data_IF_270168591051
#
_entry.id   IF_270168591051
#
_cell.length_a   1.000
_cell.length_b   1.000
_cell.length_c   1.000
_cell.angle_alpha   90.00
_cell.angle_beta   90.00
_cell.angle_gamma   90.00
#
_symmetry.space_group_name_H-M   'P 1'
#
loop_
_entity.id
_entity.type
_entity.pdbx_description
1 polymer ?
#
# COMPACT_ATOMS: atom_id res chain seq x y z
N UNK A 1 24.26 -20.77 -35.92
CA UNK A 1 23.38 -19.51 -36.03
C UNK A 1 21.93 -19.52 -36.01
N UNK A 2 21.46 -20.81 -34.96
CA UNK A 2 19.86 -20.49 -34.91
C UNK A 2 19.86 -20.08 -33.41
N UNK A 3 20.96 -20.01 -32.71
CA UNK A 3 20.74 -20.07 -31.21
C UNK A 3 20.67 -18.45 -30.72
N UNK A 4 21.27 -17.62 -31.18
CA UNK A 4 20.99 -16.10 -31.24
C UNK A 4 19.91 -15.60 -30.96
N UNK A 5 18.46 -15.94 -31.84
CA UNK A 5 17.50 -15.58 -31.49
C UNK A 5 16.98 -15.75 -29.93
N UNK A 6 16.76 -16.93 -29.62
CA UNK A 6 16.31 -17.54 -28.32
C UNK A 6 17.20 -16.73 -27.35
N UNK A 7 18.19 -16.27 -26.95
CA UNK A 7 19.08 -15.80 -26.12
C UNK A 7 18.76 -13.73 -26.31
N UNK A 8 18.44 -13.58 -27.36
CA UNK A 8 17.53 -12.14 -27.64
C UNK A 8 16.33 -12.28 -26.73
N UNK A 9 15.13 -12.78 -27.15
CA UNK A 9 14.35 -13.44 -26.99
C UNK A 9 14.21 -13.20 -25.01
N UNK A 10 15.08 -14.08 -24.49
CA UNK A 10 15.41 -13.89 -23.28
C UNK A 10 15.97 -12.61 -22.05
N UNK A 11 16.75 -12.10 -23.01
CA UNK A 11 17.12 -11.23 -22.48
C UNK A 11 16.37 -10.41 -22.45
N UNK A 12 15.38 -9.69 -23.09
CA UNK A 12 14.19 -8.62 -23.53
C UNK A 12 13.34 -9.24 -22.84
N UNK A 13 12.98 -10.69 -22.33
CA UNK A 13 11.64 -11.46 -21.26
C UNK A 13 12.51 -10.62 -19.61
N UNK A 14 13.84 -10.97 -19.66
CA UNK A 14 14.38 -10.48 -17.94
C UNK A 14 14.30 -9.01 -18.18
N UNK A 15 15.01 -7.91 -19.18
CA UNK A 15 14.70 -6.40 -19.24
C UNK A 15 13.31 -5.97 -18.61
N UNK A 16 12.41 -6.91 -19.21
CA UNK A 16 10.62 -6.77 -18.74
C UNK A 16 10.45 -6.76 -17.91
N UNK A 17 10.91 -8.52 -17.41
CA UNK A 17 10.18 -8.48 -16.13
C UNK A 17 11.00 -7.92 -14.74
N UNK A 18 12.08 -7.52 -15.19
CA UNK A 18 12.72 -6.51 -14.01
C UNK A 18 12.58 -4.79 -14.01
N UNK A 19 12.02 -4.68 -15.32
CA UNK A 19 10.94 -3.06 -14.89
C UNK A 19 9.78 -3.39 -14.24
N UNK A 20 8.94 -4.37 -15.14
CA UNK A 20 7.93 -4.56 -14.66
C UNK A 20 7.63 -4.96 -12.71
N UNK A 21 8.84 -5.25 -12.11
CA UNK A 21 8.97 -5.93 -10.78
C UNK A 21 9.24 -4.56 -9.73
N UNK A 22 10.08 -3.63 -10.57
CA UNK A 22 10.30 -2.50 -10.18
C UNK A 22 9.62 -1.57 -9.88
N UNK A 23 8.50 -1.47 -10.91
CA UNK A 23 7.35 -0.54 -10.83
C UNK A 23 6.78 -1.12 -9.89
N UNK A 24 6.18 -2.59 -9.84
CA UNK A 24 5.21 -3.03 -8.47
C UNK A 24 5.58 -2.75 -7.30
N UNK A 25 7.03 -3.38 -7.20
CA UNK A 25 7.50 -2.61 -5.70
C UNK A 25 7.49 -1.31 -5.38
N UNK A 26 8.08 -0.53 -6.19
CA UNK A 26 7.64 1.09 -6.28
C UNK A 26 6.36 1.39 -5.86
N UNK A 27 5.62 1.34 -6.55
CA UNK A 27 4.29 1.21 -6.25
C UNK A 27 3.76 1.02 -4.89
N UNK A 28 4.17 -0.37 -4.75
CA UNK A 28 3.42 -0.72 -3.17
C UNK A 28 3.85 0.20 -2.01
N UNK A 29 5.75 0.06 -2.06
CA UNK A 29 6.82 0.91 -1.35
C UNK A 29 6.37 2.42 -1.05
N UNK A 30 5.36 3.32 -2.20
CA UNK A 30 5.01 4.30 -1.98
C UNK A 30 3.32 4.58 -1.06
N UNK A 31 2.79 3.25 -1.64
CA UNK A 31 1.32 3.43 -0.94
C UNK A 31 1.66 2.97 0.71
N UNK A 32 2.17 1.97 1.37
CA UNK A 32 2.48 1.80 2.44
C UNK A 32 3.02 3.18 2.79
N UNK A 33 4.28 4.19 2.33
CA UNK A 33 4.40 5.73 2.67
C UNK A 33 2.93 5.97 3.33
N UNK A 34 2.73 6.20 1.83
CA UNK A 34 1.24 7.58 1.90
C UNK A 34 0.36 6.57 3.45
N UNK A 35 -0.06 5.77 3.45
CA UNK A 35 -0.81 5.04 4.52
C UNK A 35 0.00 5.73 5.89
N UNK A 36 0.93 4.82 6.04
CA UNK A 36 1.72 4.68 7.73
C UNK A 36 2.71 5.77 7.78
N UNK A 37 3.38 6.36 7.07
CA UNK A 37 4.46 6.91 7.61
C UNK A 37 3.49 9.01 7.46
N UNK A 38 2.60 8.85 7.19
CA UNK A 38 1.59 10.26 7.65
C UNK A 38 1.50 10.55 9.15
N UNK A 39 1.74 9.27 10.12
CA UNK A 39 1.17 9.68 11.11
C UNK A 39 2.73 10.01 11.63
N UNK A 40 3.09 11.46 11.99
CA UNK A 40 3.68 12.34 12.87
C UNK A 40 5.33 11.80 13.04
N UNK A 41 6.12 12.97 12.68
CA UNK A 41 7.37 13.16 12.27
C UNK A 41 8.39 12.25 13.81
N UNK A 42 8.19 11.07 13.90
CA UNK A 42 8.91 10.37 15.30
C UNK A 42 9.88 10.20 14.66
N UNK A 43 11.03 9.27 15.60
CA UNK A 43 12.14 8.89 15.46
C UNK A 43 11.67 7.21 14.54
N UNK A 44 10.63 6.52 14.94
CA UNK A 44 9.89 5.26 13.93
C UNK A 44 9.85 5.55 11.73
N UNK A 45 9.42 7.14 11.95
CA UNK A 45 9.33 7.85 10.86
C UNK A 45 10.40 7.75 9.65
N UNK A 46 11.36 8.40 10.51
CA UNK A 46 12.47 8.51 9.80
C UNK A 46 13.73 7.21 9.38
N UNK A 47 13.26 6.17 10.05
CA UNK A 47 13.59 4.55 10.39
C UNK A 47 12.78 4.33 8.97
N UNK A 48 11.54 3.95 8.46
CA UNK A 48 10.54 3.75 8.12
C UNK A 48 10.78 4.03 6.85
N UNK A 49 11.29 5.83 6.62
CA UNK A 49 11.32 6.13 5.36
C UNK A 49 13.05 5.75 4.98
N UNK A 50 14.24 5.62 5.96
CA UNK A 50 15.23 5.04 5.63
C UNK A 50 15.65 3.96 5.21
N UNK A 51 14.71 2.97 5.61
CA UNK A 51 14.55 1.31 4.90
C UNK A 51 13.69 1.62 3.40
N UNK A 52 12.80 2.81 3.59
CA UNK A 52 11.75 2.66 1.95
C UNK A 52 13.02 3.43 1.00
N UNK A 53 13.60 4.44 1.52
CA UNK A 53 14.99 4.49 0.23
C UNK A 53 16.30 3.79 -0.14
N UNK A 54 16.87 2.56 1.02
CA UNK A 54 17.15 1.90 1.07
C UNK A 54 17.14 0.66 -0.07
N UNK A 55 15.67 0.45 0.04
CA UNK A 55 14.71 -0.37 -0.51
C UNK A 55 14.94 0.17 -1.99
N UNK A 56 14.69 1.52 -2.33
CA UNK A 56 14.48 1.86 -3.34
C UNK A 56 15.93 2.00 -4.44
N UNK A 57 16.92 2.23 -3.83
CA UNK A 57 18.10 2.36 -3.97
C UNK A 57 18.78 1.18 -4.66
N UNK A 58 18.34 0.19 -3.88
CA UNK A 58 19.00 -1.14 -3.96
C UNK A 58 18.16 -1.87 -5.44
N UNK A 59 16.62 -1.77 -5.36
CA UNK A 59 16.23 -1.99 -6.69
C UNK A 59 16.08 -1.17 -8.06
N UNK A 60 17.18 -0.07 -8.12
CA UNK A 60 17.52 0.72 -9.08
C UNK A 60 18.66 0.35 -9.33
N UNK A 61 19.64 -0.19 -8.48
CA UNK A 61 20.81 -0.82 -8.96
C UNK A 61 20.71 -2.27 -9.86
N UNK A 62 20.11 -2.66 -9.05
CA UNK A 62 18.95 -4.14 -10.14
C UNK A 62 18.57 -3.98 -10.59
N UNK A 63 17.95 -2.79 -11.72
CA UNK A 63 17.78 -2.63 -12.81
C UNK A 63 18.39 -2.66 -13.68
N UNK A 64 19.95 -1.77 -13.49
CA UNK A 64 20.93 -1.35 -14.43
C UNK A 64 22.40 -2.28 -14.26
N UNK A 65 22.17 -3.45 -13.61
CA UNK A 65 23.40 -4.18 -13.47
C UNK A 65 22.74 -5.52 -14.51
N UNK A 66 21.97 -5.95 -14.81
CA UNK A 66 21.26 -6.97 -15.96
C UNK A 66 21.58 -6.13 -17.37
N UNK A 67 21.43 -4.99 -17.49
CA UNK A 67 21.42 -3.95 -18.89
C UNK A 67 22.93 -3.85 -18.86
N UNK A 68 24.31 -4.02 -17.98
CA UNK A 68 25.25 -4.01 -18.07
C UNK A 68 25.85 -5.08 -17.89
N UNK A 69 25.74 -6.11 -18.08
CA UNK A 69 26.19 -7.46 -17.59
C UNK A 69 27.29 -7.94 -17.95
N UNK A 70 27.17 -7.41 -19.48
CA UNK A 70 28.41 -7.61 -20.42
C UNK A 70 28.89 -6.59 -20.63
N UNK A 71 30.31 -6.37 -21.04
CA UNK A 71 31.29 -5.19 -21.80
C UNK A 71 32.35 -6.09 -22.81
N UNK A 72 32.07 -6.10 -24.11
CA UNK A 72 30.93 -5.35 -24.44
C UNK A 72 29.49 -5.99 -24.50
N UNK A 73 28.12 -5.59 -24.76
CA UNK A 73 26.89 -5.86 -24.82
C UNK A 73 26.45 -6.78 -25.65
N UNK A 74 27.71 -6.52 -27.10
CA UNK A 74 27.16 -7.33 -28.21
C UNK A 74 27.77 -8.62 -27.70
N UNK A 75 28.44 -9.14 -26.86
CA UNK A 75 28.98 -10.48 -26.62
C UNK A 75 27.71 -11.46 -25.36
N UNK A 76 26.60 -10.77 -25.37
CA UNK A 76 25.48 -11.56 -25.02
C UNK A 76 24.67 -12.39 -25.85
N UNK A 77 24.97 -12.12 -26.83
CA UNK A 77 24.65 -12.53 -28.77
C UNK A 77 25.40 -13.52 -29.36
N UNK A 78 26.77 -13.13 -29.21
CA UNK A 78 27.69 -13.29 -29.88
C UNK A 78 29.14 -14.03 -28.76
N UNK A 79 29.15 -14.95 -28.23
CA UNK A 79 29.49 -15.61 -27.32
C UNK A 79 31.17 -15.81 -27.61
N UNK A 80 31.49 -15.34 -29.22
CA UNK A 80 33.33 -15.21 -29.89
C UNK A 80 33.67 -14.04 -29.60
N UNK A 81 33.20 -13.39 -29.42
CA UNK A 81 33.51 -11.64 -29.28
C UNK A 81 34.34 -11.65 -27.55
N UNK A 82 35.64 -11.01 -28.03
CA UNK A 82 35.93 -10.83 -26.92
C UNK A 82 35.72 -9.68 -25.84
N UNK A 83 35.45 -10.24 -24.41
CA UNK A 83 35.01 -9.14 -23.85
C UNK A 83 34.68 -10.12 -22.19
N UNK A 84 34.29 -9.43 -21.22
CA UNK A 84 33.65 -9.98 -19.95
C UNK A 84 32.45 -9.95 -19.71
N UNK A 85 31.68 -10.95 -18.75
CA UNK A 85 30.50 -10.85 -18.68
C UNK A 85 30.40 -11.30 -17.26
N UNK A 86 29.53 -10.60 -16.65
CA UNK A 86 29.13 -11.29 -14.90
C UNK A 86 28.31 -12.73 -14.97
N UNK A 87 29.07 -13.03 -14.11
CA UNK A 87 28.13 -14.38 -13.78
C UNK A 87 26.69 -14.60 -13.91
N UNK A 88 25.70 -14.89 -14.66
CA UNK A 88 24.45 -14.89 -14.76
C UNK A 88 23.48 -15.44 -13.86
N UNK A 89 23.94 -17.18 -13.51
CA UNK A 89 23.52 -17.62 -12.51
C UNK A 89 23.73 -17.14 -11.36
N UNK A 90 25.28 -16.10 -10.69
CA UNK A 90 25.23 -15.39 -9.62
C UNK A 90 24.56 -14.22 -9.60
N UNK A 91 24.32 -13.61 -10.46
CA UNK A 91 23.12 -12.31 -10.95
C UNK A 91 21.81 -12.58 -10.09
N UNK A 92 21.21 -14.45 -11.29
CA UNK A 92 19.49 -14.49 -11.17
C UNK A 92 19.71 -14.76 -9.45
N UNK A 93 20.58 -15.60 -8.79
CA UNK A 93 20.33 -16.06 -7.13
C UNK A 93 20.55 -14.74 -6.59
N UNK A 94 21.14 -14.12 -7.04
CA UNK A 94 21.33 -12.62 -5.83
C UNK A 94 19.76 -12.13 -6.07
N UNK A 95 19.21 -11.92 -7.39
CA UNK A 95 17.96 -10.50 -7.22
C UNK A 95 16.81 -11.98 -7.09
N UNK A 96 16.96 -13.20 -6.53
CA UNK A 96 16.08 -14.13 -6.30
C UNK A 96 16.15 -13.82 -4.62
N UNK A 97 17.16 -13.34 -4.17
CA UNK A 97 17.58 -13.51 -2.77
C UNK A 97 17.05 -12.41 -2.37
N UNK A 98 17.35 -10.91 -2.80
CA UNK A 98 16.87 -9.68 -2.52
C UNK A 98 15.52 -9.91 -2.48
N UNK A 99 14.90 -10.18 -3.90
CA UNK A 99 13.24 -10.28 -3.76
C UNK A 99 12.92 -10.75 -2.68
N UNK A 100 13.24 -11.78 -2.47
CA UNK A 100 12.19 -12.44 -0.73
C UNK A 100 13.36 -11.18 0.41
N UNK A 101 14.39 -10.61 0.57
CA UNK A 101 14.85 -10.05 1.59
C UNK A 101 13.84 -9.28 1.69
N UNK A 102 13.68 -8.00 0.37
CA UNK A 102 12.78 -6.97 0.02
C UNK A 102 11.45 -7.02 0.38
N UNK A 103 10.97 -8.73 0.29
CA UNK A 103 9.35 -8.72 0.26
C UNK A 103 9.18 -8.84 2.43
N UNK A 104 10.27 -9.85 2.88
CA UNK A 104 10.04 -9.28 4.20
C UNK A 104 10.17 -8.10 5.10
N UNK A 105 11.01 -7.29 4.47
CA UNK A 105 11.40 -6.07 4.78
C UNK A 105 10.01 -4.92 4.44
N UNK A 106 9.33 -4.92 3.65
CA UNK A 106 8.08 -4.39 3.23
C UNK A 106 6.92 -5.09 4.39
N UNK A 107 7.05 -6.53 4.31
CA UNK A 107 5.99 -6.86 5.66
C UNK A 107 6.31 -6.53 6.89
N UNK A 108 7.77 -6.25 6.97
CA UNK A 108 8.00 -5.78 8.67
C UNK A 108 7.92 -4.56 9.26
N UNK A 109 7.54 -3.82 8.01
CA UNK A 109 7.35 -2.09 8.32
C UNK A 109 6.33 -2.13 9.04
N UNK A 110 4.59 -2.11 8.63
CA UNK A 110 3.59 -2.16 8.86
C UNK A 110 3.31 -2.53 10.36
N UNK A 111 3.73 -3.87 10.50
CA UNK A 111 4.02 -4.51 12.00
C UNK A 111 4.92 -4.01 12.75
N UNK A 112 6.32 -3.16 12.46
CA UNK A 112 7.02 -2.32 13.82
C UNK A 112 5.90 -1.57 14.23
N UNK A 113 5.14 -0.33 13.11
CA UNK A 113 4.48 0.41 13.07
C UNK A 113 3.62 0.04 13.83
N UNK A 114 2.62 -0.92 14.04
CA UNK A 114 1.41 -1.41 14.61
C UNK A 114 1.69 -1.81 15.97
N UNK A 115 3.28 -1.96 16.45
CA UNK A 115 3.38 -3.02 17.56
C UNK A 115 4.00 -1.78 18.76
N UNK A 116 4.20 -0.47 17.91
CA UNK A 116 3.64 0.63 19.04
C UNK A 116 2.66 1.59 18.99
N UNK A 117 1.77 0.66 18.69
CA UNK A 117 0.26 1.45 18.94
C UNK A 117 -1.01 1.07 18.87
N UNK A 118 -0.82 1.58 20.46
CA UNK A 118 -2.36 0.62 21.32
C UNK A 118 -3.39 0.99 20.38
N UNK A 119 -3.93 -0.25 19.49
CA UNK A 119 -5.26 -0.19 18.35
C UNK A 119 -6.41 -1.10 18.90
N UNK A 120 -7.66 -0.20 19.15
CA UNK A 120 -8.79 -1.42 19.13
C UNK A 120 -9.10 -2.77 17.96
N UNK A 121 -9.57 -3.86 18.57
CA UNK A 121 -9.80 -5.15 18.07
C UNK A 121 -9.96 -5.33 16.83
N UNK A 122 -10.65 -4.42 16.60
CA UNK A 122 -11.63 -4.26 15.34
C UNK A 122 -10.58 -3.89 14.23
N UNK A 123 -9.38 -3.06 14.57
CA UNK A 123 -8.21 -2.98 13.84
C UNK A 123 -7.23 -3.91 13.76
N UNK A 124 -7.37 -4.66 15.02
CA UNK A 124 -6.31 -5.79 15.15
C UNK A 124 -6.73 -7.13 14.06
N UNK A 125 -7.96 -7.18 13.74
CA UNK A 125 -8.59 -8.25 12.79
C UNK A 125 -7.71 -7.75 11.63
N UNK A 126 -8.07 -6.45 11.18
CA UNK A 126 -7.60 -6.22 9.50
C UNK A 126 -6.21 -5.95 9.13
N UNK A 127 -5.28 -5.87 10.50
CA UNK A 127 -4.01 -5.95 10.21
C UNK A 127 -3.32 -7.52 10.24
N UNK A 128 -4.33 -8.18 11.24
CA UNK A 128 -3.94 -9.40 10.90
C UNK A 128 -3.88 -10.27 8.99
N UNK A 129 -5.13 -9.78 8.57
CA UNK A 129 -5.38 -10.01 7.34
C UNK A 129 -4.22 -9.82 6.90
N UNK A 130 -3.39 -8.14 6.82
CA UNK A 130 -2.79 -8.02 5.77
C UNK A 130 -1.42 -8.66 5.81
N UNK A 131 -1.30 -9.06 7.45
CA UNK A 131 -0.42 -10.08 7.83
C UNK A 131 -0.18 -11.15 7.11
N UNK A 132 -1.46 -12.01 7.19
CA UNK A 132 -1.34 -13.25 6.37
C UNK A 132 -1.21 -13.44 4.98
N UNK A 133 -1.74 -12.67 4.05
CA UNK A 133 -2.13 -12.54 2.91
C UNK A 133 -0.52 -11.92 2.67
N UNK A 134 0.29 -11.40 3.24
CA UNK A 134 2.09 -10.48 2.94
C UNK A 134 2.69 -11.89 3.09
N UNK A 135 2.71 -12.70 4.61
CA UNK A 135 3.27 -13.53 4.80
C UNK A 135 2.95 -15.38 3.92
N UNK A 136 1.95 -14.78 2.76
CA UNK A 136 1.49 -16.06 1.98
C UNK A 136 2.59 -15.42 0.54
N UNK A 137 2.44 -14.44 0.18
CA UNK A 137 3.45 -13.53 -0.80
C UNK A 137 4.99 -13.72 -0.56
N UNK A 138 5.33 -13.65 0.77
CA UNK A 138 6.85 -14.22 1.00
C UNK A 138 6.95 -15.95 0.92
N UNK A 139 6.05 -16.54 0.96
CA UNK A 139 6.35 -18.06 0.60
C UNK A 139 6.13 -18.20 -0.58
N UNK A 140 5.59 -17.89 -1.52
CA UNK A 140 5.49 -17.66 -2.84
C UNK A 140 7.01 -17.04 -3.35
N UNK A 141 7.57 -15.78 -3.21
CA UNK A 141 8.71 -15.47 -3.20
C UNK A 141 9.69 -16.56 -3.05
N UNK A 142 9.56 -16.98 -1.66
CA UNK A 142 10.87 -17.99 -1.39
C UNK A 142 10.81 -19.61 -2.32
N UNK A 143 9.41 -19.91 -2.47
CA UNK A 143 9.17 -21.35 -3.53
C UNK A 143 10.21 -20.87 -4.94
N UNK A 144 9.63 -20.17 -5.11
CA UNK A 144 10.29 -19.27 -6.62
C UNK A 144 11.74 -19.42 -6.50
N UNK A 145 12.10 -18.91 -5.73
CA UNK A 145 13.35 -18.96 -5.41
C UNK A 145 14.78 -20.40 -5.62
N UNK A 146 13.64 -21.28 -4.21
CA UNK A 146 14.23 -22.30 -4.63
C UNK A 146 14.22 -23.11 -6.22
N UNK A 147 12.93 -23.03 -6.74
CA UNK A 147 12.80 -23.35 -8.17
C UNK A 147 13.72 -22.96 -9.11
N UNK A 148 14.21 -21.23 -8.81
CA UNK A 148 15.14 -21.00 -9.58
C UNK A 148 16.61 -22.10 -9.03
N UNK A 149 16.70 -22.36 -8.52
CA UNK A 149 17.96 -23.01 -7.79
C UNK A 149 18.19 -24.76 -8.55
N UNK A 150 16.92 -25.22 -8.47
CA UNK A 150 16.36 -26.33 -8.93
C UNK A 150 16.68 -26.22 -10.30
N UNK A 151 16.36 -24.96 -10.98
CA UNK A 151 16.28 -25.17 -12.75
C UNK A 151 18.24 -24.90 -12.93
N UNK A 152 19.16 -24.65 -12.18
CA UNK A 152 20.07 -24.59 -12.57
C UNK A 152 20.35 -25.93 -12.31
N UNK A 153 19.84 -26.88 -12.02
CA UNK A 153 20.96 -28.26 -11.44
C UNK A 153 19.73 -29.34 -12.30
N UNK A 154 19.09 -29.09 -12.87
CA UNK A 154 17.77 -29.88 -13.75
C UNK A 154 17.93 -30.07 -15.02
N UNK A 155 17.63 -30.87 -15.67
CA UNK A 155 17.75 -30.86 -17.37
C UNK A 155 16.84 -30.67 -18.20
N UNK A 156 15.21 -30.98 -16.96
CA UNK A 156 13.98 -30.37 -17.25
C UNK A 156 13.64 -28.78 -17.17
N UNK A 157 14.13 -28.64 -17.86
CA UNK A 157 14.38 -26.80 -18.09
C UNK A 157 12.94 -26.18 -18.07
N UNK A 158 12.11 -26.53 -19.06
CA UNK A 158 10.29 -26.39 -19.37
C UNK A 158 9.95 -26.76 -18.28
N UNK A 159 9.92 -27.75 -17.34
CA UNK A 159 8.77 -28.17 -16.07
C UNK A 159 9.19 -27.20 -15.08
N UNK A 160 10.16 -27.27 -15.02
CA UNK A 160 10.75 -26.18 -13.84
C UNK A 160 10.56 -24.88 -14.16
N UNK A 161 10.50 -24.05 -15.02
CA UNK A 161 10.18 -22.90 -15.22
C UNK A 161 9.17 -22.74 -15.58
N UNK A 162 8.19 -23.48 -15.62
CA UNK A 162 6.39 -23.16 -15.69
C UNK A 162 6.26 -23.25 -14.21
N UNK A 163 6.63 -24.41 -13.36
CA UNK A 163 6.49 -23.95 -12.49
C UNK A 163 6.86 -23.12 -11.56
N UNK A 164 7.93 -22.30 -11.43
CA UNK A 164 8.50 -21.01 -11.17
C UNK A 164 7.51 -20.04 -11.64
N UNK A 165 7.01 -19.95 -12.86
CA UNK A 165 6.44 -18.41 -13.20
C UNK A 165 5.25 -18.92 -12.71
N UNK A 166 4.26 -19.98 -11.91
CA UNK A 166 3.05 -20.23 -11.35
C UNK A 166 3.00 -19.20 -9.76
N UNK A 167 4.67 -19.58 -9.56
CA UNK A 167 4.59 -19.15 -8.01
C UNK A 167 4.79 -17.40 -8.32
N UNK A 168 5.40 -17.02 -9.26
CA UNK A 168 5.03 -15.64 -9.58
C UNK A 168 4.13 -14.78 -9.31
N UNK A 169 3.23 -15.53 -10.08
CA UNK A 169 1.74 -14.69 -10.44
C UNK A 169 1.02 -15.01 -9.26
N UNK A 170 1.22 -16.33 -8.33
CA UNK A 170 0.93 -16.55 -6.72
C UNK A 170 1.40 -15.13 -5.76
N UNK A 171 2.75 -14.71 -6.01
CA UNK A 171 3.16 -13.90 -5.40
C UNK A 171 2.84 -12.61 -5.68
N UNK A 172 2.60 -12.08 -7.37
CA UNK A 172 2.11 -10.74 -7.61
C UNK A 172 0.78 -10.83 -6.75
N UNK A 173 -0.45 -11.92 -6.99
CA UNK A 173 -1.59 -11.32 -6.91
C UNK A 173 -1.67 -11.64 -5.10
N UNK A 174 -0.99 -11.92 -3.94
CA UNK A 174 -0.96 -11.61 -3.33
C UNK A 174 -0.58 -10.48 -2.74
N UNK A 175 0.54 -10.20 -3.56
CA UNK A 175 1.10 -8.66 -3.24
C UNK A 175 -0.22 -7.55 -3.61
N UNK A 176 -0.99 -8.09 -4.59
CA UNK A 176 -2.06 -6.83 -4.95
C UNK A 176 -3.29 -7.19 -3.89
N UNK A 177 -3.50 -8.44 -3.70
CA UNK A 177 -4.22 -8.24 -2.48
C UNK A 177 -4.26 -7.74 -1.37
N UNK A 178 -2.71 -8.24 -0.65
CA UNK A 178 -2.38 -7.14 0.01
C UNK A 178 -2.37 -5.55 0.13
N UNK A 179 -2.40 -4.83 -1.08
CA UNK A 179 -2.19 -3.56 -1.14
C UNK A 179 -3.62 -3.16 -1.11
N UNK A 180 -4.52 -4.17 -1.64
CA UNK A 180 -6.09 -3.82 -1.23
C UNK A 180 -6.35 -3.67 -0.37
N UNK A 181 -5.98 -4.57 0.62
CA UNK A 181 -6.23 -4.44 2.01
C UNK A 181 -5.76 -3.76 3.60
N UNK A 182 -4.63 -2.68 2.60
CA UNK A 182 -4.11 -1.73 3.36
C UNK A 182 -5.04 -0.34 2.80
N UNK A 183 -5.59 -0.21 1.98
CA UNK A 183 -6.57 0.60 1.91
C UNK A 183 -8.20 0.70 2.40
N UNK A 184 -8.57 -0.52 2.48
CA UNK A 184 -9.80 -1.12 2.84
C UNK A 184 -9.81 -0.05 4.19
N UNK A 185 -9.24 -0.15 5.29
CA UNK A 185 -9.78 0.19 6.40
C UNK A 185 -10.02 1.83 6.36
N UNK A 186 -9.18 2.57 5.27
CA UNK A 186 -9.81 4.11 4.80
C UNK A 186 -11.17 4.37 4.35
N UNK A 187 -11.19 2.98 3.38
CA UNK A 187 -12.42 3.30 2.43
C UNK A 187 -13.70 3.44 3.65
N UNK A 188 -13.12 2.23 4.25
CA UNK A 188 -14.31 1.87 5.48
C UNK A 188 -14.53 2.82 6.22
N UNK A 189 -13.60 3.57 6.70
CA UNK A 189 -14.07 4.46 7.32
C UNK A 189 -14.77 5.90 6.99
N UNK A 190 -14.39 5.64 5.43
CA UNK A 190 -15.04 7.04 4.86
C UNK A 190 -16.48 6.75 4.29
N UNK A 191 -16.60 5.53 3.94
CA UNK A 191 -18.17 4.24 3.13
C UNK A 191 -18.84 4.68 5.22
N UNK A 192 -18.69 4.53 6.23
CA UNK A 192 -19.42 4.61 7.63
C UNK A 192 -19.62 5.93 7.67
N UNK A 193 -19.17 6.94 7.21
CA UNK A 193 -19.34 8.32 7.57
C UNK A 193 -20.18 9.01 6.74
N UNK A 194 -20.43 8.36 5.42
CA UNK A 194 -21.30 8.98 4.47
C UNK A 194 -22.82 7.83 4.76
N UNK A 195 -22.60 6.86 5.18
CA UNK A 195 -24.24 6.24 5.57
C UNK A 195 -25.02 6.73 6.69
N UNK A 196 -25.57 7.08 6.77
CA UNK A 196 -26.26 8.28 7.80
C UNK A 196 -26.42 8.03 8.84
N UNK A 197 -26.45 8.21 9.76
CA UNK A 197 -26.72 7.65 11.16
C UNK A 197 -27.94 7.15 11.59
N UNK A 198 -28.15 5.57 11.72
CA UNK A 198 -29.80 5.62 11.98
C UNK A 198 -30.80 6.64 13.06
N UNK A 199 -29.39 7.03 13.98
CA UNK A 199 -29.97 7.93 15.01
C UNK A 199 -30.18 9.49 14.38
N UNK A 200 -29.79 9.70 13.43
CA UNK A 200 -29.69 11.12 13.57
C UNK A 200 -31.27 11.47 12.48
N UNK A 201 -32.15 10.52 12.10
CA UNK A 201 -33.15 10.57 11.54
C UNK A 201 -34.59 10.11 12.68
N UNK A 202 -34.16 9.92 13.83
CA UNK A 202 -35.14 9.79 15.13
C UNK A 202 -34.74 11.19 15.93
N UNK A 203 -33.88 12.02 15.68
CA UNK A 203 -32.96 13.09 16.59
C UNK A 203 -34.13 14.17 15.32
N UNK A 204 -33.74 14.10 14.06
CA UNK A 204 -34.11 14.99 13.45
C UNK A 204 -36.03 15.02 13.75
N UNK A 205 -36.33 13.65 13.26
CA UNK A 205 -37.82 13.70 13.66
C UNK A 205 -38.72 14.43 15.01
N UNK A 206 -37.60 14.36 15.75
CA UNK A 206 -37.75 14.50 17.39
C UNK A 206 -37.95 15.91 17.26
N UNK A 207 -36.52 16.64 16.69
CA UNK A 207 -36.62 18.25 16.48
C UNK A 207 -37.56 18.53 15.53
N UNK A 208 -38.03 18.57 14.16
CA UNK A 208 -39.31 18.51 13.43
C UNK A 208 -40.96 18.06 14.48
N UNK A 209 -40.60 17.68 15.27
CA UNK A 209 -41.95 17.28 16.19
C UNK A 209 -42.03 18.18 17.24
N UNK A 210 -41.04 18.75 17.96
CA UNK A 210 -40.66 19.99 18.91
C UNK A 210 -41.20 21.14 17.99
N UNK A 211 -40.43 21.23 17.15
CA UNK A 211 -41.10 22.76 16.15
C UNK A 211 -42.26 22.57 16.06
N UNK A 212 -43.13 21.97 16.00
CA UNK A 212 -44.50 21.63 15.60
C UNK A 212 -45.43 21.37 17.18
N UNK A 213 -44.64 21.84 18.49
CA UNK A 213 -45.71 22.07 19.22
C UNK A 213 -45.86 23.32 19.65
N UNK A 214 -47.58 23.88 19.72
CA UNK A 214 -48.37 25.04 19.33
C UNK A 214 -47.70 25.06 20.94
N UNK A 215 -47.12 26.84 20.54
CA UNK A 215 -46.55 27.48 21.79
C UNK A 215 -47.68 27.26 22.81
N UNK A 216 -47.13 27.07 24.02
CA UNK A 216 -48.30 27.45 25.49
C UNK A 216 -48.88 28.63 25.55
N UNK A 217 -50.31 28.85 26.00
CA UNK A 217 -50.85 29.83 25.93
C UNK A 217 -49.97 30.85 26.78
N UNK A 218 -49.59 30.05 27.80
CA UNK A 218 -48.75 31.13 29.27
C UNK A 218 -48.03 32.28 28.47
N UNK A 219 -46.99 31.52 27.37
CA UNK A 219 -45.85 32.37 26.65
C UNK A 219 -46.18 33.55 26.04
N UNK A 220 -47.99 33.31 25.46
CA UNK A 220 -48.40 34.17 24.52
C UNK A 220 -48.68 35.69 25.36
N UNK A 221 -49.53 35.27 26.98
CA UNK A 221 -49.82 35.84 27.39
C UNK A 221 -48.81 37.03 28.35
N UNK A 222 -47.58 36.31 28.60
CA UNK A 222 -46.74 37.18 29.33
C UNK A 222 -45.69 38.00 27.99
N UNK A 223 -46.10 37.72 27.19
CA UNK A 223 -45.85 38.60 25.82
C UNK A 223 -46.81 39.61 25.66
N UNK A 224 -48.12 39.60 25.70
CA UNK A 224 -49.46 40.78 25.69
C UNK A 224 -49.06 41.11 26.99
N UNK A 225 -48.51 41.13 28.09
CA UNK A 225 -48.33 41.93 29.70
C UNK A 225 -47.15 42.73 29.36
N UNK A 226 -46.39 41.86 28.81
CA UNK A 226 -44.87 42.78 28.57
C UNK A 226 -45.18 44.08 27.57
N UNK A 227 -45.96 43.60 26.42
CA UNK A 227 -45.99 45.08 25.50
C UNK A 227 -47.34 45.78 25.82
N UNK A 228 -48.19 45.14 26.93
CA UNK A 228 -49.49 46.26 27.37
C UNK A 228 -48.17 47.17 28.77
N UNK A 229 -47.02 46.61 29.24
CA UNK A 229 -45.98 47.54 30.00
C UNK A 229 -45.34 48.67 29.55
N UNK A 230 -44.81 47.88 28.10
CA UNK A 230 -43.98 49.21 27.54
C UNK A 230 -44.88 50.40 26.71
N UNK A 231 -46.18 50.57 26.58
CA UNK A 231 -47.16 51.72 26.05
C UNK A 231 -46.70 52.72 26.98
N UNK A 232 -46.29 52.30 28.62
CA UNK A 232 -46.62 53.15 29.82
C UNK A 232 -45.49 54.11 30.19
N UNK A 233 -43.82 53.82 29.99
CA UNK A 233 -42.77 55.11 29.63
C UNK A 233 -43.17 56.26 29.43
N UNK A 234 -42.65 57.18 30.10
CA UNK A 234 -42.44 58.90 29.49
C UNK A 234 -40.93 59.03 28.57
N UNK A 235 -41.17 59.24 27.42
CA UNK A 235 -39.73 59.72 26.89
C UNK A 235 -39.29 60.35 28.31
N UNK A 236 -37.68 59.99 27.89
CA UNK A 236 -36.35 61.01 29.00
C UNK A 236 -36.46 62.36 28.36
N UNK A 237 -36.60 63.28 28.98
CA UNK A 237 -35.97 64.36 29.15
C UNK A 237 -34.70 64.63 28.24
N UNK A 238 -34.94 65.74 27.01
CA UNK A 238 -33.51 66.15 26.24
C UNK A 238 -32.53 67.12 27.17
N UNK A 239 -31.60 66.66 27.26
CA UNK A 239 -30.48 67.71 27.74
C UNK A 239 -30.12 67.97 27.24
N UNK A 240 -28.90 69.19 27.46
CA UNK A 240 -28.74 70.03 26.06
C UNK A 240 -27.27 70.10 26.02
#
# INVERSE_FOLDING_TARGET
MSNTRGEQFANYEDIVYSVSIFSTKYSILLLILRVFCSVKRNVGHWLCQGLIVANAMFYLAFFFVPIFQCSPRTKIWTPEEPGRCLDVDALYLASATFNVVSDIAMLSVPIYLIWNLQMSVQRKIGVSAIFATGALACIASILRLVYRVILTQTDDYSYVKFQGVLWAIAEIACGLLCSCLVVLPRLYQHLASITPHKGDSATLARAMADQNTPEPQSKRDWIQLQDRNDGSLPSPPSEA
#
